data_IF_405381362209
#
_entry.id   IF_405381362209
#
_cell.length_a   1.000
_cell.length_b   1.000
_cell.length_c   1.000
_cell.angle_alpha   90.00
_cell.angle_beta   90.00
_cell.angle_gamma   90.00
#
_symmetry.space_group_name_H-M   'P 1'
#
loop_
_entity.id
_entity.type
_entity.pdbx_description
1 polymer ?
#
# COMPACT_ATOMS: atom_id res chain seq x y z
N UNK A 1 -30.96 22.88 -57.47
CA UNK A 1 -29.94 23.78 -57.05
C UNK A 1 -29.62 23.71 -56.06
N UNK A 2 -28.48 23.65 -55.63
CA UNK A 2 -27.36 23.83 -55.61
C UNK A 2 -27.43 25.71 -54.83
N UNK A 3 -26.70 26.33 -54.06
CA UNK A 3 -24.95 25.91 -53.26
C UNK A 3 -25.23 25.97 -51.98
N UNK A 4 -24.44 25.47 -50.78
CA UNK A 4 -23.37 25.86 -50.82
C UNK A 4 -22.92 27.14 -50.69
N UNK A 5 -22.48 27.72 -49.25
CA UNK A 5 -21.08 28.76 -49.37
C UNK A 5 -21.04 28.51 -47.68
N UNK A 6 -20.07 28.09 -47.22
CA UNK A 6 -18.71 28.61 -47.09
C UNK A 6 -18.10 29.99 -46.42
N UNK A 7 -18.17 29.71 -45.42
CA UNK A 7 -17.16 30.48 -44.80
C UNK A 7 -15.99 29.85 -43.77
N UNK A 8 -15.27 29.58 -44.56
CA UNK A 8 -13.75 29.21 -43.51
C UNK A 8 -13.25 29.75 -42.66
N UNK A 9 -12.92 29.49 -41.26
CA UNK A 9 -12.08 29.79 -41.05
C UNK A 9 -12.01 30.80 -39.86
N UNK A 10 -12.11 30.72 -38.30
CA UNK A 10 -10.82 31.16 -37.63
C UNK A 10 -10.87 31.08 -36.40
N UNK A 11 -9.61 30.24 -36.72
CA UNK A 11 -8.63 29.54 -35.03
C UNK A 11 -8.39 30.69 -34.36
N UNK A 12 -8.61 30.48 -33.58
CA UNK A 12 -8.41 30.80 -32.42
C UNK A 12 -8.02 29.21 -31.43
N UNK A 13 -6.78 28.64 -31.56
CA UNK A 13 -6.38 27.94 -30.74
C UNK A 13 -5.88 28.79 -29.23
N UNK A 14 -6.09 28.85 -28.02
CA UNK A 14 -5.87 29.06 -27.27
C UNK A 14 -5.20 27.63 -26.46
N UNK A 15 -3.91 27.57 -27.28
CA UNK A 15 -2.70 26.58 -26.60
C UNK A 15 -2.55 27.40 -25.36
N UNK A 16 -3.59 27.07 -24.35
CA UNK A 16 -2.51 27.26 -22.84
C UNK A 16 -1.36 26.29 -22.84
N UNK A 17 -0.28 26.56 -22.89
CA UNK A 17 0.78 25.99 -23.16
C UNK A 17 0.85 26.32 -21.45
N UNK A 18 1.13 25.43 -21.02
CA UNK A 18 1.18 24.39 -20.06
C UNK A 18 2.49 23.96 -20.15
N UNK A 19 3.26 25.01 -20.23
CA UNK A 19 4.61 24.71 -20.22
C UNK A 19 5.12 23.88 -18.89
N UNK A 20 5.42 22.83 -19.33
CA UNK A 20 5.66 21.40 -18.34
C UNK A 20 6.78 21.80 -18.01
N UNK A 21 7.00 22.27 -16.42
CA UNK A 21 8.54 23.00 -16.21
C UNK A 21 9.34 21.58 -15.48
N UNK A 22 8.85 20.55 -15.99
CA UNK A 22 10.26 19.56 -16.11
C UNK A 22 11.04 20.10 -16.17
N UNK A 23 11.65 20.80 -15.01
CA UNK A 23 13.17 21.14 -14.61
C UNK A 23 14.36 20.24 -15.58
N UNK A 24 14.47 20.22 -17.09
CA UNK A 24 15.30 19.11 -17.67
C UNK A 24 16.88 19.54 -16.78
N UNK A 25 16.96 18.15 -16.31
CA UNK A 25 18.11 18.21 -15.54
C UNK A 25 19.22 18.30 -16.90
N UNK A 26 19.86 19.62 -16.32
CA UNK A 26 21.52 19.33 -16.94
C UNK A 26 22.34 18.06 -17.29
N UNK A 27 22.37 18.01 -18.55
CA UNK A 27 23.46 16.34 -18.71
C UNK A 27 24.85 16.98 -18.64
N UNK A 28 25.36 17.21 -17.38
CA UNK A 28 26.80 17.58 -17.18
C UNK A 28 27.13 16.87 -15.79
N UNK A 29 27.79 16.05 -15.17
CA UNK A 29 28.44 15.55 -14.28
C UNK A 29 29.32 17.17 -13.15
N UNK A 30 28.38 18.18 -13.01
CA UNK A 30 29.25 18.30 -11.69
C UNK A 30 29.63 18.31 -10.57
N UNK A 31 30.94 17.86 -10.46
CA UNK A 31 31.02 17.57 -9.20
C UNK A 31 30.90 18.46 -7.63
N UNK A 32 30.01 17.95 -6.92
CA UNK A 32 29.28 18.31 -6.17
C UNK A 32 30.63 18.55 -4.81
N UNK A 33 31.19 20.34 -5.21
CA UNK A 33 31.69 20.00 -3.72
C UNK A 33 30.95 19.69 -2.51
N UNK A 34 32.05 19.31 -1.40
CA UNK A 34 31.25 18.79 -0.20
C UNK A 34 31.93 20.38 0.40
N UNK A 35 31.02 20.93 0.63
CA UNK A 35 30.23 22.30 1.69
C UNK A 35 29.69 21.39 2.91
N UNK A 36 30.50 21.39 3.95
CA UNK A 36 30.56 21.44 5.21
C UNK A 36 28.71 21.31 5.60
N UNK A 37 28.20 20.37 5.52
CA UNK A 37 26.38 20.73 6.53
C UNK A 37 26.20 19.50 6.31
N UNK A 38 26.35 18.51 7.27
CA UNK A 38 26.12 16.86 7.90
C UNK A 38 25.52 16.25 7.08
N UNK A 39 25.96 14.86 6.77
CA UNK A 39 25.39 13.59 5.74
C UNK A 39 24.16 13.25 5.68
N UNK A 40 23.22 13.91 6.60
CA UNK A 40 21.87 13.57 7.30
C UNK A 40 21.11 14.09 6.03
N UNK A 41 21.77 15.66 5.19
CA UNK A 41 20.64 15.87 4.32
C UNK A 41 20.48 15.22 3.16
N UNK A 42 21.44 15.02 2.23
CA UNK A 42 21.57 13.85 1.10
C UNK A 42 21.29 12.61 1.14
N UNK A 43 21.17 12.24 2.41
CA UNK A 43 20.77 10.94 2.81
C UNK A 43 18.89 10.81 2.97
N UNK A 44 18.42 11.76 3.95
CA UNK A 44 17.07 12.22 3.85
C UNK A 44 16.28 12.31 2.11
N UNK A 45 17.00 13.11 1.27
CA UNK A 45 16.69 13.02 -0.31
C UNK A 45 17.00 12.15 -0.72
N UNK A 46 17.62 10.91 -0.95
CA UNK A 46 17.57 9.76 -1.39
C UNK A 46 16.99 9.00 -0.74
N UNK A 47 16.22 8.92 0.67
CA UNK A 47 15.96 7.62 0.95
C UNK A 47 14.68 8.13 1.06
N UNK A 48 13.82 8.91 1.19
CA UNK A 48 12.49 9.65 0.18
C UNK A 48 11.98 9.24 -1.25
N UNK A 49 13.23 9.55 -1.99
CA UNK A 49 12.77 9.16 -3.57
C UNK A 49 12.88 7.99 -3.71
N UNK A 50 13.73 7.13 -3.09
CA UNK A 50 14.10 5.51 -2.66
C UNK A 50 12.67 4.78 -2.59
N UNK A 51 12.10 5.53 -0.99
CA UNK A 51 10.68 5.10 -0.76
C UNK A 51 9.77 4.87 -1.39
N UNK A 52 9.41 6.53 -2.77
CA UNK A 52 9.14 6.00 -3.49
C UNK A 52 8.59 5.52 -4.74
N UNK A 53 10.61 5.36 -4.64
CA UNK A 53 10.41 4.55 -6.19
C UNK A 53 9.58 2.48 -5.75
N UNK A 54 10.16 2.28 -4.44
CA UNK A 54 9.36 1.03 -3.49
C UNK A 54 7.76 1.18 -3.77
N UNK A 55 7.49 2.61 -3.64
CA UNK A 55 5.82 2.46 -3.53
C UNK A 55 4.86 2.24 -4.94
N UNK A 56 5.92 2.98 -5.44
CA UNK A 56 5.10 2.82 -7.04
C UNK A 56 5.81 1.79 -7.51
N UNK A 57 6.44 0.49 -7.20
CA UNK A 57 6.96 -0.74 -7.77
C UNK A 57 7.71 -0.54 -8.45
N UNK A 58 8.66 0.89 -8.81
CA UNK A 58 10.01 0.95 -10.47
C UNK A 58 11.17 0.04 -9.42
N UNK A 59 11.95 0.38 -7.77
CA UNK A 59 12.84 0.22 -7.06
C UNK A 59 13.30 -1.36 -8.05
N UNK A 60 12.61 -2.20 -8.24
CA UNK A 60 13.16 -3.39 -8.76
C UNK A 60 13.00 -4.39 -7.62
N UNK A 61 13.47 -6.10 -7.68
CA UNK A 61 13.37 -6.79 -6.45
C UNK A 61 14.72 -6.14 -5.65
N UNK A 62 14.31 -6.28 -4.58
CA UNK A 62 14.76 -6.25 -3.06
C UNK A 62 14.84 -6.48 -1.86
N UNK A 63 15.89 -7.34 -1.33
CA UNK A 63 15.56 -8.02 0.41
C UNK A 63 16.01 -7.25 1.73
N UNK A 64 16.14 -6.41 1.37
CA UNK A 64 16.81 -5.06 2.51
C UNK A 64 16.82 -4.15 2.37
N UNK A 65 16.18 -3.13 2.98
CA UNK A 65 16.53 -1.51 2.83
C UNK A 65 18.03 -1.33 2.95
N UNK A 66 18.02 -0.24 2.01
CA UNK A 66 19.18 0.49 1.61
C UNK A 66 20.02 0.83 3.05
N UNK A 67 21.27 0.37 3.42
CA UNK A 67 22.11 0.84 5.27
C UNK A 67 21.54 2.58 5.25
N UNK A 68 21.95 3.20 4.12
CA UNK A 68 21.95 4.81 4.25
C UNK A 68 20.11 5.13 4.93
N UNK A 69 19.57 4.34 4.37
CA UNK A 69 17.80 4.35 4.91
C UNK A 69 17.50 4.05 6.16
N UNK A 70 17.94 3.18 6.69
CA UNK A 70 17.40 2.60 7.85
C UNK A 70 16.61 4.15 9.28
N UNK A 71 17.99 4.81 8.90
CA UNK A 71 17.47 5.79 10.11
C UNK A 71 15.65 6.24 9.57
N UNK A 72 15.95 7.08 8.25
CA UNK A 72 15.11 7.13 7.35
C UNK A 72 13.49 6.39 7.52
N UNK A 73 13.78 5.52 7.51
CA UNK A 73 12.53 4.31 7.47
C UNK A 73 11.87 4.45 9.19
N UNK A 74 12.81 4.06 9.65
CA UNK A 74 12.67 4.24 11.88
C UNK A 74 11.54 5.92 11.72
N UNK A 75 12.52 7.06 11.20
CA UNK A 75 12.06 8.00 11.78
C UNK A 75 10.66 8.55 10.95
N UNK A 76 10.38 8.05 9.59
CA UNK A 76 8.66 7.46 8.72
C UNK A 76 7.98 7.08 9.62
N UNK A 77 8.52 5.43 9.64
CA UNK A 77 7.69 4.78 10.28
C UNK A 77 6.70 5.01 11.57
N UNK A 78 7.19 5.73 12.43
CA UNK A 78 7.42 6.35 13.85
C UNK A 78 6.45 7.77 13.85
N UNK A 79 7.03 8.05 12.70
CA UNK A 79 6.59 9.56 12.63
C UNK A 79 5.03 10.31 12.31
N UNK A 80 4.69 11.48 11.90
CA UNK A 80 3.56 11.83 11.64
C UNK A 80 3.27 12.06 9.90
N UNK A 81 4.48 11.58 9.16
CA UNK A 81 4.31 11.19 7.93
C UNK A 81 3.60 10.05 7.22
N UNK A 82 4.03 8.99 8.49
CA UNK A 82 3.64 7.78 7.75
C UNK A 82 1.91 7.36 8.37
N UNK A 83 1.44 8.13 9.28
CA UNK A 83 -0.12 8.29 9.71
C UNK A 83 -0.45 9.20 8.97
N UNK A 84 0.03 10.35 8.43
CA UNK A 84 -0.81 11.60 7.27
C UNK A 84 -0.92 10.33 5.87
N UNK A 85 -0.09 9.72 5.31
CA UNK A 85 0.14 9.27 4.13
C UNK A 85 -1.52 8.21 4.24
N UNK A 86 -1.43 7.66 5.35
CA UNK A 86 -2.34 6.42 5.77
C UNK A 86 -3.48 6.86 5.81
N UNK A 87 -3.81 7.76 6.60
CA UNK A 87 -5.21 8.79 6.30
C UNK A 87 -5.65 9.49 5.01
N UNK A 88 -4.26 9.64 4.45
CA UNK A 88 -4.82 10.57 2.73
C UNK A 88 -5.38 9.57 2.00
N UNK A 89 -4.99 8.07 2.08
CA UNK A 89 -5.35 7.04 1.44
C UNK A 89 -6.59 5.98 1.81
N UNK A 90 -6.80 6.23 2.93
CA UNK A 90 -7.80 5.84 3.44
C UNK A 90 -8.99 6.99 3.35
N UNK A 91 -8.88 8.24 3.55
CA UNK A 91 -9.68 8.96 3.31
C UNK A 91 -10.24 8.72 1.56
N UNK A 92 -9.28 8.61 0.35
CA UNK A 92 -9.60 8.42 -0.83
C UNK A 92 -10.45 7.55 -0.85
N UNK A 93 -10.30 5.75 -0.39
CA UNK A 93 -11.06 4.96 -0.63
C UNK A 93 -12.20 4.93 0.28
N UNK A 94 -12.64 5.82 1.31
CA UNK A 94 -14.08 6.24 2.04
C UNK A 94 -14.81 7.06 0.98
N UNK A 95 -14.60 7.98 0.45
CA UNK A 95 -14.89 8.29 -0.73
C UNK A 95 -15.12 8.02 -1.88
N UNK A 96 -14.55 6.97 -2.45
CA UNK A 96 -14.40 6.03 -3.28
C UNK A 96 -15.96 5.69 -2.59
N UNK A 97 -15.86 4.77 -1.51
CA UNK A 97 -16.79 3.88 -1.15
C UNK A 97 -18.44 4.56 -1.02
N UNK A 98 -18.36 5.83 -0.41
CA UNK A 98 -19.61 6.25 -0.24
C UNK A 98 -20.21 6.94 -1.47
N UNK A 99 -19.44 6.95 -2.36
CA UNK A 99 -19.86 7.12 -4.07
C UNK A 99 -21.09 6.22 -4.65
N UNK A 100 -20.74 4.65 -4.21
CA UNK A 100 -20.56 3.50 -4.37
C UNK A 100 -22.05 3.19 -3.92
N UNK A 101 -22.92 3.05 -5.15
CA UNK A 101 -24.91 2.63 -4.37
C UNK A 101 -24.59 0.99 -3.88
N UNK A 102 -24.80 0.50 -2.84
CA UNK A 102 -25.02 -0.86 -2.13
C UNK A 102 -26.03 -1.42 -2.55
N UNK A 103 -26.11 -2.80 -3.14
CA UNK A 103 -27.10 -2.98 -3.29
C UNK A 103 -27.83 -3.25 -2.10
N UNK A 104 -27.47 -4.06 -0.82
CA UNK A 104 -28.02 -4.79 0.91
C UNK A 104 -28.26 -6.37 0.07
N UNK A 105 -27.74 -6.81 -1.36
CA UNK A 105 -27.89 -7.86 -1.25
C UNK A 105 -26.69 -8.77 -0.70
N UNK A 106 -26.32 -8.36 -0.16
CA UNK A 106 -25.08 -8.99 0.62
C UNK A 106 -23.37 -9.36 -0.31
N UNK A 107 -23.43 -9.09 -1.63
CA UNK A 107 -22.69 -9.15 -2.17
C UNK A 107 -21.58 -7.87 -2.66
N UNK A 108 -21.78 -6.94 -2.29
CA UNK A 108 -20.87 -6.01 -2.45
C UNK A 108 -19.95 -5.72 -1.34
N UNK A 109 -18.98 -6.28 -1.94
CA UNK A 109 -17.55 -6.59 -0.69
C UNK A 109 -16.79 -5.37 -0.98
N UNK A 110 -15.84 -5.45 0.50
CA UNK A 110 -14.58 -4.76 0.44
C UNK A 110 -13.13 -5.61 0.73
N UNK A 111 -12.06 -5.92 -0.26
CA UNK A 111 -11.17 -7.00 0.33
C UNK A 111 -10.19 -6.36 0.98
N UNK A 112 -9.59 -6.51 1.92
CA UNK A 112 -8.62 -6.13 2.71
C UNK A 112 -7.31 -7.42 2.95
N UNK A 113 -6.61 -6.41 2.39
CA UNK A 113 -5.12 -7.64 3.11
C UNK A 113 -4.99 -7.45 4.55
N UNK A 114 -3.96 -8.25 5.18
CA UNK A 114 -4.52 -7.96 6.49
C UNK A 114 -2.81 -7.58 6.80
N UNK A 115 -1.48 -8.11 6.91
CA UNK A 115 -0.12 -7.75 7.28
C UNK A 115 0.01 -6.44 6.54
N UNK A 116 0.52 -4.85 7.45
CA UNK A 116 0.99 -4.16 6.95
C UNK A 116 -0.27 -3.36 6.48
N UNK A 117 -1.36 -3.88 6.59
CA UNK A 117 -2.77 -2.98 5.50
C UNK A 117 -4.05 -2.91 6.92
N UNK A 118 -4.10 -3.70 7.78
CA UNK A 118 -4.91 -4.02 8.93
C UNK A 118 -4.26 -4.06 10.47
N UNK A 119 -3.34 -4.89 10.25
CA UNK A 119 -2.49 -5.76 11.06
C UNK A 119 -1.17 -4.51 11.17
N UNK A 120 -0.18 -4.05 11.84
CA UNK A 120 1.32 -3.26 11.93
C UNK A 120 2.23 -4.48 12.62
N UNK A 121 2.93 -4.90 11.90
CA UNK A 121 4.02 -5.60 12.31
C UNK A 121 5.25 -4.44 12.62
N UNK A 122 4.54 -3.53 12.93
CA UNK A 122 6.31 -2.80 12.64
C UNK A 122 6.90 -2.52 14.33
N UNK A 123 6.47 -3.31 15.37
CA UNK A 123 7.01 -3.71 16.47
C UNK A 123 7.97 -4.85 16.13
N UNK A 124 7.73 -6.31 15.52
CA UNK A 124 8.57 -6.71 14.92
C UNK A 124 9.90 -6.30 14.25
N UNK A 125 9.37 -5.49 13.18
CA UNK A 125 10.16 -4.62 12.56
C UNK A 125 11.48 -3.89 13.03
N UNK A 126 10.81 -3.26 13.98
CA UNK A 126 11.56 -2.17 14.96
C UNK A 126 12.62 -3.28 15.99
N UNK A 127 12.30 -4.24 16.01
CA UNK A 127 13.51 -5.16 16.85
C UNK A 127 13.97 -6.04 16.54
N UNK A 128 14.14 -6.04 14.82
CA UNK A 128 14.69 -6.62 13.90
C UNK A 128 15.24 -5.82 12.98
N UNK A 129 15.76 -4.09 13.38
CA UNK A 129 16.56 -3.08 12.75
C UNK A 129 16.03 -3.01 11.60
N UNK A 130 14.39 -2.91 10.88
CA UNK A 130 14.02 -2.24 10.13
C UNK A 130 14.11 -2.30 9.26
N UNK A 131 14.26 -3.99 8.68
CA UNK A 131 14.37 -4.63 7.33
C UNK A 131 15.74 -4.34 6.99
N UNK A 132 17.08 -3.90 7.86
CA UNK A 132 18.26 -3.81 7.63
C UNK A 132 19.06 -5.26 7.33
N UNK A 133 18.36 -6.65 7.50
CA UNK A 133 18.76 -8.05 7.07
C UNK A 133 17.82 -8.38 6.47
N UNK A 134 17.91 -9.64 5.98
CA UNK A 134 17.20 -10.33 5.33
C UNK A 134 16.10 -11.07 5.98
N UNK A 135 14.64 -11.29 5.32
CA UNK A 135 13.43 -11.30 5.93
C UNK A 135 13.66 -12.70 6.63
N UNK A 136 13.23 -13.03 7.87
CA UNK A 136 13.40 -14.53 8.11
C UNK A 136 12.21 -14.99 8.65
N UNK A 137 11.53 -16.07 7.86
CA UNK A 137 10.74 -16.34 8.01
C UNK A 137 10.52 -17.27 9.35
N UNK A 138 10.64 -18.34 9.87
CA UNK A 138 10.71 -18.67 11.06
C UNK A 138 10.53 -17.88 12.37
N UNK A 139 11.21 -16.50 12.57
CA UNK A 139 11.20 -15.76 13.27
C UNK A 139 9.97 -14.59 13.35
N UNK A 140 9.30 -14.66 12.13
CA UNK A 140 8.24 -14.16 11.67
C UNK A 140 7.03 -14.74 12.61
N UNK A 141 7.27 -15.67 11.96
CA UNK A 141 6.07 -17.29 12.05
C UNK A 141 5.83 -17.07 13.96
N UNK A 142 6.96 -17.14 14.42
CA UNK A 142 6.97 -16.80 15.96
C UNK A 142 6.30 -15.33 16.42
N UNK A 143 6.31 -14.62 15.76
CA UNK A 143 5.48 -12.97 15.67
C UNK A 143 4.19 -13.20 16.11
N UNK A 144 4.40 -13.80 14.50
CA UNK A 144 2.38 -14.05 14.26
C UNK A 144 1.54 -14.85 15.50
N UNK A 145 2.23 -16.25 16.00
CA UNK A 145 1.64 -16.66 16.55
C UNK A 145 1.68 -15.89 18.19
N UNK A 146 2.26 -15.01 18.53
CA UNK A 146 1.96 -14.07 19.26
C UNK A 146 0.47 -13.40 19.74
N UNK A 147 -0.35 -13.00 18.21
CA UNK A 147 -1.39 -12.24 18.59
C UNK A 147 -1.29 -10.76 18.71
N UNK A 148 -0.19 -10.27 18.57
CA UNK A 148 0.06 -9.09 19.35
C UNK A 148 0.03 -7.54 18.37
N UNK A 149 -0.15 -8.20 16.74
CA UNK A 149 0.03 -6.66 16.35
C UNK A 149 -0.73 -5.57 16.55
N UNK A 150 -0.44 -5.03 17.05
CA UNK A 150 -2.02 -3.30 16.71
C UNK A 150 -2.15 -3.47 15.11
N UNK A 151 -3.27 -2.58 15.60
CA UNK A 151 -4.35 -2.09 14.41
C UNK A 151 -3.27 -0.91 13.59
N UNK A 152 -3.43 -0.75 12.62
CA UNK A 152 -3.05 0.45 11.66
C UNK A 152 -4.27 1.34 11.80
N UNK A 153 -4.33 2.88 12.24
CA UNK A 153 -5.42 3.31 12.84
C UNK A 153 -6.24 3.76 11.86
N UNK A 154 -5.38 4.35 10.92
CA UNK A 154 -6.77 4.45 9.55
C UNK A 154 -7.37 3.77 8.91
N UNK A 155 -6.98 2.78 9.04
CA UNK A 155 -7.38 1.22 8.12
C UNK A 155 -8.81 0.55 9.47
N UNK A 156 -8.49 0.49 10.62
CA UNK A 156 -9.60 0.30 11.89
C UNK A 156 -10.77 1.44 11.20
N UNK A 157 -10.69 2.69 10.94
CA UNK A 157 -11.46 3.71 10.94
C UNK A 157 -12.14 3.38 9.75
N UNK A 158 -11.40 3.15 8.50
CA UNK A 158 -11.76 2.85 7.42
C UNK A 158 -12.78 1.41 6.98
N UNK A 159 -12.33 0.47 8.06
CA UNK A 159 -13.07 -1.11 7.98
C UNK A 159 -13.96 -0.47 8.87
N UNK A 160 -14.70 0.26 9.52
CA UNK A 160 -15.88 0.83 10.49
C UNK A 160 -16.39 1.40 9.83
N UNK A 161 -16.48 2.42 9.20
CA UNK A 161 -16.38 3.13 8.33
C UNK A 161 -17.87 2.37 6.77
N UNK A 162 -16.81 1.32 6.54
CA UNK A 162 -17.50 0.57 5.29
C UNK A 162 -18.40 -0.16 5.48
N UNK A 163 -18.16 -1.06 6.96
CA UNK A 163 -19.16 -1.36 7.60
C UNK A 163 -20.67 -0.94 7.78
N UNK A 164 -20.55 0.44 7.91
CA UNK A 164 -21.90 1.36 8.35
C UNK A 164 -22.33 1.34 7.04
N UNK A 165 -21.54 1.75 5.63
CA UNK A 165 -22.13 1.69 4.35
C UNK A 165 -22.58 0.15 3.89
N UNK A 166 -22.82 -0.41 4.88
CA UNK A 166 -23.54 -2.19 4.23
C UNK A 166 -22.09 -2.97 3.62
N UNK A 167 -20.81 -2.39 3.31
CA UNK A 167 -19.96 -3.23 2.44
C UNK A 167 -19.63 -4.69 3.44
N UNK A 168 -19.52 -5.90 2.87
CA UNK A 168 -19.12 -7.27 3.39
C UNK A 168 -17.30 -7.34 3.43
N UNK A 169 -17.08 -7.60 4.67
CA UNK A 169 -15.62 -7.79 4.51
C UNK A 169 -15.21 -8.88 4.04
N UNK A 170 -13.77 -8.96 3.21
CA UNK A 170 -13.47 -10.09 2.93
C UNK A 170 -11.93 -10.20 3.12
N UNK A 171 -11.62 -10.64 4.06
CA UNK A 171 -9.74 -10.71 4.27
C UNK A 171 -9.18 -11.76 3.54
N UNK A 172 -7.62 -11.34 3.18
CA UNK A 172 -6.99 -12.22 2.11
C UNK A 172 -5.64 -11.97 2.89
N UNK A 173 -5.10 -12.88 3.14
CA UNK A 173 -3.85 -12.65 3.72
C UNK A 173 -2.46 -13.93 2.90
N UNK A 174 -1.56 -13.42 2.95
CA UNK A 174 -0.02 -14.25 2.88
C UNK A 174 0.49 -14.96 3.86
N UNK A 175 -0.50 -15.27 5.43
CA UNK A 175 -0.25 -15.47 5.97
C UNK A 175 -0.84 -16.99 5.87
N UNK A 176 0.25 -18.18 5.91
CA UNK A 176 -0.55 -19.65 6.47
C UNK A 176 -1.58 -19.90 7.04
N UNK A 177 -2.38 -20.72 6.26
CA UNK A 177 -3.54 -21.59 6.97
C UNK A 177 -3.68 -22.08 8.24
N UNK A 178 -1.96 -22.70 8.74
CA UNK A 178 -1.84 -23.20 9.85
C UNK A 178 -2.18 -21.95 11.14
N UNK A 179 -1.43 -20.86 10.46
CA UNK A 179 -1.70 -19.39 11.18
C UNK A 179 -3.21 -18.49 11.62
N UNK A 180 -3.99 -19.29 10.96
CA UNK A 180 -5.78 -19.04 11.31
C UNK A 180 -5.91 -18.42 12.52
N UNK A 181 -5.86 -19.38 13.45
CA UNK A 181 -6.21 -19.61 14.98
C UNK A 181 -5.62 -18.05 15.70
N UNK A 182 -4.15 -17.87 15.44
CA UNK A 182 -3.66 -16.36 15.75
C UNK A 182 -3.91 -15.03 15.08
N UNK A 183 -4.35 -15.68 13.72
CA UNK A 183 -4.75 -14.54 13.35
C UNK A 183 -6.22 -13.87 13.29
N UNK A 184 -6.81 -14.78 13.82
CA UNK A 184 -8.32 -14.71 14.07
C UNK A 184 -8.83 -13.44 15.32
N UNK A 185 -7.53 -14.24 16.46
CA UNK A 185 -7.28 -13.77 17.50
C UNK A 185 -7.03 -12.65 17.60
N UNK A 186 -5.99 -12.28 16.97
CA UNK A 186 -5.20 -10.99 17.06
C UNK A 186 -5.95 -9.90 16.14
N UNK A 187 -6.89 -10.24 14.92
CA UNK A 187 -7.67 -8.98 14.25
C UNK A 187 -9.16 -8.74 15.38
N UNK A 188 -9.53 -9.80 16.08
CA UNK A 188 -10.39 -9.13 17.01
C UNK A 188 -9.66 -8.41 18.33
N UNK A 189 -8.37 -8.48 18.61
CA UNK A 189 -7.83 -7.94 20.12
C UNK A 189 -7.52 -6.48 18.99
N UNK A 190 -7.15 -6.12 18.06
CA UNK A 190 -7.10 -5.29 17.26
C UNK A 190 -7.86 -4.59 16.92
N UNK A 191 -9.49 -5.05 17.07
CA UNK A 191 -10.75 -4.14 16.76
C UNK A 191 -11.31 -4.44 15.50
N UNK A 192 -10.68 -5.47 14.84
CA UNK A 192 -11.46 -5.58 13.83
C UNK A 192 -12.56 -7.13 14.09
N UNK A 193 -13.49 -6.87 13.74
CA UNK A 193 -14.42 -8.07 13.43
C UNK A 193 -15.48 -7.84 12.69
N UNK A 194 -16.86 -9.27 12.77
CA UNK A 194 -17.69 -8.50 11.57
C UNK A 194 -17.22 -9.10 10.27
N UNK A 195 -16.15 -9.51 10.07
CA UNK A 195 -15.66 -10.29 8.34
C UNK A 195 -16.88 -11.49 8.19
N UNK A 196 -16.78 -11.28 6.53
CA UNK A 196 -17.51 -12.05 5.70
C UNK A 196 -16.53 -13.59 6.03
N UNK A 197 -15.91 -13.25 5.66
CA UNK A 197 -14.67 -14.30 5.15
C UNK A 197 -12.54 -13.89 5.01
N UNK A 198 -12.45 -14.87 6.20
CA UNK A 198 -11.10 -15.05 6.32
C UNK A 198 -10.09 -16.40 5.12
N UNK A 199 -9.40 -15.55 3.85
CA UNK A 199 -8.57 -16.46 3.46
C UNK A 199 -7.51 -16.50 3.59
N UNK A 200 -6.69 -17.93 3.79
CA UNK A 200 -5.50 -17.64 4.10
C UNK A 200 -3.92 -18.25 3.06
N UNK A 201 -3.35 -18.50 2.94
CA UNK A 201 -2.13 -19.07 1.60
C UNK A 201 -2.64 -20.79 2.06
N UNK A 202 -2.60 -21.45 1.41
CA UNK A 202 -2.74 -23.36 1.46
C UNK A 202 -1.30 -23.38 0.81
N UNK A 203 -0.42 -23.61 2.10
CA UNK A 203 1.04 -24.41 1.37
C UNK A 203 0.39 -25.90 1.06
N UNK A 204 0.25 -25.98 -0.30
CA UNK A 204 0.50 -27.34 -0.96
C UNK A 204 1.99 -27.81 -0.69
N UNK A 205 2.00 -28.95 -0.38
CA UNK A 205 3.30 -29.60 -0.50
C UNK A 205 4.23 -29.52 -1.60
N UNK A 206 4.63 -29.10 -1.90
CA UNK A 206 5.56 -28.81 -3.20
C UNK A 206 5.16 -27.58 -4.13
N UNK A 207 4.64 -26.61 -4.55
CA UNK A 207 4.37 -25.29 -4.21
C UNK A 207 5.00 -24.14 -3.60
N UNK A 208 5.87 -24.35 -3.73
CA UNK A 208 7.14 -23.15 -2.68
C UNK A 208 7.93 -22.20 -3.77
N UNK A 209 6.48 -21.56 -4.52
CA UNK A 209 7.15 -20.65 -5.69
C UNK A 209 6.23 -19.28 -5.62
N UNK A 210 6.38 -18.11 -5.61
CA UNK A 210 5.64 -17.00 -5.38
C UNK A 210 5.63 -16.48 -4.11
N UNK A 211 5.85 -15.04 -3.54
CA UNK A 211 5.60 -14.56 -2.09
C UNK A 211 6.86 -14.10 -1.44
N UNK A 212 7.89 -14.57 -1.73
CA UNK A 212 9.28 -14.56 -0.91
C UNK A 212 9.33 -12.57 -1.09
N UNK A 213 9.11 -11.64 -2.05
CA UNK A 213 8.84 -10.41 -2.02
C UNK A 213 8.07 -9.85 -1.21
N UNK A 214 7.22 -9.98 -0.68
CA UNK A 214 5.63 -9.38 -0.20
C UNK A 214 6.27 -9.09 0.72
N UNK A 215 6.28 -9.79 1.79
CA UNK A 215 6.51 -9.10 3.14
C UNK A 215 7.66 -7.97 3.49
N UNK A 216 8.48 -7.05 2.91
CA UNK A 216 9.56 -6.36 2.54
C UNK A 216 8.87 -4.98 2.14
N UNK A 217 8.04 -5.48 0.73
CA UNK A 217 6.92 -4.32 0.01
C UNK A 217 6.33 -4.02 0.83
N UNK A 218 5.64 -4.30 2.10
CA UNK A 218 4.93 -3.74 2.69
C UNK A 218 5.10 -2.62 3.73
N UNK A 219 6.49 -2.56 4.12
CA UNK A 219 6.95 -1.40 4.90
C UNK A 219 6.82 -0.30 4.86
N UNK A 220 6.87 -0.19 3.19
CA UNK A 220 6.47 1.21 2.96
C UNK A 220 5.20 1.82 2.46
N UNK A 221 4.75 0.28 1.39
CA UNK A 221 3.82 0.18 0.34
C UNK A 221 2.48 0.66 0.79
N UNK A 222 1.70 1.45 1.10
CA UNK A 222 0.75 2.54 1.63
C UNK A 222 -0.55 2.41 -0.04
N UNK A 223 0.04 2.73 -0.89
CA UNK A 223 -0.69 2.00 -1.72
C UNK A 223 -1.40 0.88 -2.77
N UNK A 224 -0.27 -0.02 -2.31
CA UNK A 224 -1.25 -1.40 -2.80
C UNK A 224 -1.95 -2.17 -1.58
N UNK A 225 -2.11 -1.72 -0.33
CA UNK A 225 -2.33 -2.60 0.42
C UNK A 225 -4.30 -1.87 1.14
N UNK A 226 -4.20 -0.62 0.80
CA UNK A 226 -5.47 -0.47 1.22
C UNK A 226 -6.46 -0.09 0.34
N UNK A 227 -6.35 -0.23 -0.93
CA UNK A 227 -6.89 0.07 -2.24
C UNK A 227 -7.31 -0.74 -3.06
N UNK A 228 -6.31 -2.48 -3.10
CA UNK A 228 -6.42 -3.12 -4.71
C UNK A 228 -7.70 -3.01 -5.12
N UNK A 229 -7.98 -2.06 -6.15
CA UNK A 229 -9.15 -2.42 -7.08
C UNK A 229 -9.22 -3.50 -7.25
N UNK A 230 -9.80 -4.41 -6.36
CA UNK A 230 -10.32 -5.75 -7.05
C UNK A 230 -11.75 -5.64 -7.76
N UNK A 231 -11.56 -5.99 -8.87
CA UNK A 231 -13.02 -6.07 -10.03
C UNK A 231 -12.83 -7.44 -9.98
N UNK A 232 -13.56 -8.29 -8.89
CA UNK A 232 -13.63 -9.73 -9.21
C UNK A 232 -15.46 -9.34 -9.45
N UNK A 233 -15.23 -9.20 -10.86
CA UNK A 233 -16.45 -9.50 -11.52
C UNK A 233 -16.74 -10.49 -11.44
N UNK A 234 -17.67 -11.32 -10.42
CA UNK A 234 -18.28 -12.40 -10.32
C UNK A 234 -19.08 -12.66 -11.85
N UNK A 235 -18.25 -13.43 -12.93
CA UNK A 235 -19.13 -13.90 -14.24
C UNK A 235 -20.43 -15.24 -13.44
N UNK A 236 -21.62 -14.67 -13.53
CA UNK A 236 -22.74 -15.85 -13.46
C UNK A 236 -22.84 -16.22 -14.64
N UNK A 237 -22.11 -17.35 -15.04
CA UNK A 237 -22.41 -18.08 -16.05
C UNK A 237 -23.59 -18.95 -15.99
N UNK A 238 -24.29 -18.49 -17.08
CA UNK A 238 -25.85 -18.49 -17.05
C UNK A 238 -26.03 -19.82 -18.31
N UNK A 239 -27.13 -20.53 -17.82
CA UNK A 239 -27.28 -21.85 -18.30
C UNK A 239 -26.28 -22.99 -18.89
#
# INVERSE_FOLDING_TARGET
>A
MRLLRSHLLLLLLASSAAGSLLRTVPEEPSTISSGGGGGGGGDALYCDSWRLSVETNDAGPWTRIPARCIAFVDEYMNGERYASDSEVIAGEALAFAEAVEVAGDGKDVWVFDVDETLLSNLPYYAANGYGSQDFNETSFDEWVYLSKAPALSASLKLYTELQALGFHMVLLTGRAEVQRNATEQNLLFAGYGSWTQLILRIIKEGLAFVHRLDQLFFLLSQFSGICQRAEIRVKHGGL
#
